data_IF_051295477120
#
_entry.id   IF_051295477120
#
_cell.length_a   1.000
_cell.length_b   1.000
_cell.length_c   1.000
_cell.angle_alpha   90.00
_cell.angle_beta   90.00
_cell.angle_gamma   90.00
#
_symmetry.space_group_name_H-M   'P 1'
#
loop_
_entity.id
_entity.type
_entity.pdbx_description
1 polymer ?
#
# COMPACT_ATOMS: atom_id res chain seq x y z
N UNK A 1 -5.46 0.44 -9.58
CA UNK A 1 -6.38 0.58 -10.87
C UNK A 1 -6.59 -0.30 -11.87
N UNK A 2 -7.87 -0.63 -11.68
CA UNK A 2 -7.74 -2.09 -12.57
C UNK A 2 -9.14 -1.90 -13.33
N UNK A 3 -8.48 -1.36 -14.97
CA UNK A 3 -9.49 -1.23 -16.14
C UNK A 3 -10.22 -0.01 -15.42
N UNK A 4 -11.31 -0.59 -15.91
CA UNK A 4 -12.75 0.06 -15.70
C UNK A 4 -13.17 0.10 -14.08
N UNK A 5 -12.56 -0.51 -13.40
CA UNK A 5 -13.77 -0.82 -11.90
C UNK A 5 -13.56 -2.50 -11.87
N UNK A 6 -13.20 -2.96 -10.88
CA UNK A 6 -12.67 -4.51 -10.41
C UNK A 6 -13.52 -4.79 -8.54
N UNK A 7 -13.43 -5.55 -8.32
CA UNK A 7 -14.33 -6.07 -6.94
C UNK A 7 -13.35 -6.78 -6.53
N UNK A 8 -11.89 -6.02 -5.76
CA UNK A 8 -11.56 -7.18 -4.28
C UNK A 8 -12.51 -8.20 -3.62
N UNK A 9 -11.85 -9.11 -3.16
CA UNK A 9 -12.60 -10.24 -2.48
C UNK A 9 -12.26 -11.09 -1.70
N UNK A 10 -10.55 -11.10 -1.52
CA UNK A 10 -9.79 -11.34 -0.70
C UNK A 10 -8.46 -10.40 -0.33
N UNK A 11 -8.05 -10.32 0.99
CA UNK A 11 -7.29 -9.86 0.87
C UNK A 11 -6.01 -10.58 1.95
N UNK A 12 -4.97 -10.56 1.06
CA UNK A 12 -3.70 -11.46 1.77
C UNK A 12 -2.30 -10.92 2.30
N UNK A 13 -1.45 -11.28 3.37
CA UNK A 13 -0.75 -10.12 3.32
C UNK A 13 0.72 -11.45 4.52
N UNK A 14 1.85 -11.36 4.48
CA UNK A 14 2.94 -11.75 4.66
C UNK A 14 3.93 -11.21 5.03
N UNK A 15 4.53 -11.08 6.32
CA UNK A 15 5.68 -10.69 6.85
C UNK A 15 6.92 -11.58 7.50
N UNK A 16 7.93 -10.71 6.78
CA UNK A 16 9.04 -11.29 7.12
C UNK A 16 9.85 -9.80 7.94
N UNK A 17 10.36 -10.77 8.91
CA UNK A 17 11.22 -9.58 10.10
C UNK A 17 12.56 -10.00 10.46
N UNK A 18 12.99 -9.56 11.21
CA UNK A 18 14.24 -10.07 12.52
C UNK A 18 13.89 -10.99 13.05
N UNK A 19 14.95 -11.23 14.06
CA UNK A 19 14.72 -12.76 15.39
C UNK A 19 13.67 -11.34 15.81
N UNK A 20 12.41 -12.69 16.85
CA UNK A 20 11.51 -12.01 17.42
C UNK A 20 11.67 -11.14 18.49
N UNK A 21 13.10 -12.43 19.56
CA UNK A 21 13.27 -11.95 21.03
C UNK A 21 12.55 -12.17 21.72
N UNK A 22 11.68 -12.93 21.92
CA UNK A 22 10.01 -13.13 22.77
C UNK A 22 11.05 -13.28 24.39
N UNK A 23 10.49 -12.00 24.74
CA UNK A 23 11.22 -11.83 26.16
C UNK A 23 10.72 -13.22 27.15
N UNK A 24 9.61 -13.61 27.05
CA UNK A 24 9.29 -15.34 28.12
C UNK A 24 9.58 -16.68 27.17
N UNK A 25 10.03 -16.80 25.92
CA UNK A 25 10.69 -17.71 25.03
C UNK A 25 11.82 -17.34 24.14
N UNK A 26 12.76 -17.05 24.84
CA UNK A 26 14.33 -16.70 24.10
C UNK A 26 14.82 -18.03 23.54
N UNK A 27 15.14 -17.83 22.36
CA UNK A 27 15.75 -19.02 21.47
C UNK A 27 17.16 -19.20 21.28
N UNK A 28 17.77 -20.57 21.45
CA UNK A 28 19.14 -20.29 21.53
C UNK A 28 20.29 -19.57 19.97
N UNK A 29 19.62 -19.74 19.34
CA UNK A 29 19.77 -18.80 17.54
C UNK A 29 19.97 -17.24 18.06
N UNK A 30 19.06 -16.36 18.66
CA UNK A 30 18.65 -15.42 19.36
C UNK A 30 19.91 -14.70 20.03
N UNK A 31 20.84 -13.97 19.13
CA UNK A 31 21.67 -13.32 19.79
C UNK A 31 21.52 -11.82 20.23
N UNK A 32 22.14 -11.48 21.42
CA UNK A 32 21.93 -9.83 21.19
C UNK A 32 22.37 -8.77 20.88
N UNK A 33 21.70 -7.94 19.98
CA UNK A 33 21.99 -6.86 19.12
C UNK A 33 21.76 -5.72 19.29
N UNK A 34 22.53 -4.44 19.48
CA UNK A 34 21.69 -3.12 19.77
C UNK A 34 21.07 -2.83 17.87
N UNK A 35 19.69 -2.37 18.83
CA UNK A 35 18.74 -1.88 17.53
C UNK A 35 18.77 -0.59 17.64
N UNK A 36 18.27 -0.11 15.99
CA UNK A 36 18.14 1.08 16.54
C UNK A 36 16.56 1.68 17.16
N UNK A 37 16.84 2.70 18.12
CA UNK A 37 15.26 3.03 19.56
C UNK A 37 14.72 3.13 18.39
N UNK A 38 14.33 3.96 16.93
CA UNK A 38 13.63 4.22 16.29
C UNK A 38 12.98 3.06 15.41
N UNK A 39 13.30 1.85 15.44
CA UNK A 39 12.52 0.72 15.32
C UNK A 39 11.74 0.19 16.23
N UNK A 40 10.28 -0.51 15.44
CA UNK A 40 9.46 -1.34 16.30
C UNK A 40 10.45 -2.35 16.04
N UNK A 41 9.99 -3.12 17.38
CA UNK A 41 10.61 -4.27 17.45
C UNK A 41 10.16 -5.85 16.28
N UNK A 42 10.67 -6.55 15.96
CA UNK A 42 9.93 -7.17 15.32
C UNK A 42 9.19 -8.54 15.84
N UNK A 43 9.06 -8.39 17.18
CA UNK A 43 7.71 -8.93 17.65
C UNK A 43 6.69 -8.27 17.67
N UNK A 44 6.84 -6.79 17.86
CA UNK A 44 5.51 -5.64 17.99
C UNK A 44 5.25 -5.95 16.55
N UNK A 45 5.95 -5.67 15.43
CA UNK A 45 5.37 -6.05 14.13
C UNK A 45 4.71 -7.31 13.77
N UNK A 46 4.76 -8.14 14.36
CA UNK A 46 4.35 -9.14 14.06
C UNK A 46 2.83 -9.77 15.07
N UNK A 47 2.89 -8.42 16.05
CA UNK A 47 2.07 -8.44 16.85
C UNK A 47 0.63 -7.91 15.67
N UNK A 48 0.95 -6.70 15.41
CA UNK A 48 0.13 -5.59 15.41
C UNK A 48 0.11 -5.59 13.61
N UNK A 49 0.84 -6.11 12.71
CA UNK A 49 0.81 -5.62 11.62
C UNK A 49 -0.22 -6.84 10.91
N UNK A 50 -0.89 -7.99 11.25
CA UNK A 50 -1.79 -8.73 10.63
C UNK A 50 -3.23 -8.24 11.46
N UNK A 51 -3.16 -7.46 12.75
CA UNK A 51 -4.65 -6.85 13.40
C UNK A 51 -4.86 -5.32 12.45
N UNK A 52 -3.44 -4.84 12.06
CA UNK A 52 -4.09 -3.77 11.23
C UNK A 52 -4.58 -4.40 9.37
N UNK A 53 -3.97 -5.37 8.88
CA UNK A 53 -4.36 -5.95 7.77
C UNK A 53 -6.04 -6.84 7.86
N UNK A 54 -6.31 -7.36 8.84
CA UNK A 54 -7.56 -7.80 9.56
C UNK A 54 -8.67 -6.53 9.56
N UNK A 55 -8.40 -5.64 10.20
CA UNK A 55 -9.04 -4.00 10.46
C UNK A 55 -9.83 -3.69 9.13
N UNK A 56 -8.49 -3.58 8.12
CA UNK A 56 -8.78 -3.28 7.08
C UNK A 56 -9.39 -3.55 5.93
N UNK A 57 -9.51 -5.09 6.05
CA UNK A 57 -10.29 -5.86 5.44
C UNK A 57 -11.46 -6.33 5.75
N UNK A 58 -11.96 -5.96 7.19
CA UNK A 58 -13.18 -6.48 7.78
C UNK A 58 -14.07 -5.06 7.29
N UNK A 59 -13.59 -3.78 7.50
CA UNK A 59 -13.79 -2.85 7.08
C UNK A 59 -15.05 -3.00 5.64
N UNK A 60 -14.15 -3.51 4.46
CA UNK A 60 -14.55 -3.83 3.56
C UNK A 60 -15.69 -5.52 3.52
N UNK A 61 -15.85 -5.95 4.44
CA UNK A 61 -16.90 -7.30 5.01
C UNK A 61 -15.72 -8.18 3.86
N UNK A 62 -15.01 -8.52 3.91
CA UNK A 62 -13.67 -9.53 2.88
C UNK A 62 -12.92 -10.13 3.71
N UNK A 63 -12.63 -11.49 3.47
CA UNK A 63 -11.49 -11.83 4.10
C UNK A 63 -9.97 -11.56 4.43
N UNK A 64 -9.16 -11.45 5.29
CA UNK A 64 -7.97 -11.20 5.83
C UNK A 64 -7.20 -12.56 5.68
N UNK A 65 -6.64 -13.03 4.78
CA UNK A 65 -5.63 -14.52 4.98
C UNK A 65 -4.20 -14.14 5.24
N UNK A 66 -3.87 -14.75 6.12
CA UNK A 66 -2.35 -14.87 6.54
C UNK A 66 -1.61 -15.25 5.49
N UNK A 67 -0.97 -15.04 4.69
CA UNK A 67 0.16 -15.69 3.54
C UNK A 67 1.20 -16.27 4.41
N UNK A 68 2.13 -15.55 5.33
CA UNK A 68 3.29 -16.29 5.97
C UNK A 68 3.70 -15.81 6.86
N UNK A 69 4.31 -15.75 8.44
CA UNK A 69 5.07 -15.25 8.88
C UNK A 69 6.96 -15.91 8.98
N UNK A 70 7.79 -14.84 8.82
CA UNK A 70 9.10 -15.50 8.83
C UNK A 70 10.06 -14.39 9.40
N UNK A 71 10.80 -15.03 10.41
CA UNK A 71 11.64 -14.28 11.13
C UNK A 71 13.12 -15.00 10.89
N UNK A 72 14.21 -14.00 10.21
CA UNK A 72 15.53 -14.19 9.91
C UNK A 72 16.86 -13.70 10.70
N UNK A 73 17.68 -14.00 11.30
CA UNK A 73 19.16 -13.19 11.05
C UNK A 73 19.94 -14.12 11.16
N UNK A 74 20.89 -13.93 10.38
CA UNK A 74 22.14 -14.63 10.24
C UNK A 74 23.45 -13.89 10.22
N UNK A 75 24.34 -14.29 11.53
CA UNK A 75 25.62 -13.45 11.41
C UNK A 75 26.53 -14.51 10.20
N UNK A 76 27.47 -13.77 9.30
CA UNK A 76 28.56 -14.11 8.11
C UNK A 76 29.53 -14.25 9.17
N UNK A 77 30.25 -15.52 9.24
CA UNK A 77 31.07 -15.98 9.98
C UNK A 77 32.21 -15.53 9.94
N UNK A 78 32.35 -14.99 8.35
CA UNK A 78 33.45 -14.13 7.92
C UNK A 78 33.98 -12.32 7.98
N UNK A 79 32.89 -12.14 8.37
CA UNK A 79 32.76 -10.86 8.68
C UNK A 79 32.42 -9.86 9.73
N UNK A 80 31.38 -10.87 10.90
CA UNK A 80 30.77 -10.74 11.60
C UNK A 80 29.51 -10.00 11.68
N UNK A 81 29.20 -9.60 10.32
CA UNK A 81 27.94 -8.83 9.87
C UNK A 81 26.89 -9.58 9.61
N UNK A 82 25.63 -9.07 10.82
CA UNK A 82 24.47 -9.40 11.04
C UNK A 82 23.53 -9.34 9.86
N UNK A 83 23.15 -10.10 9.04
CA UNK A 83 22.54 -10.04 7.96
C UNK A 83 20.98 -10.35 8.36
N UNK A 84 20.05 -9.43 8.22
CA UNK A 84 18.05 -9.62 9.17
C UNK A 84 16.99 -8.40 8.29
N UNK A 85 16.26 -8.55 8.59
CA UNK A 85 15.18 -7.69 8.29
C UNK A 85 14.79 -6.88 9.51
N UNK A 86 16.03 -5.90 9.39
CA UNK A 86 15.97 -4.56 10.40
C UNK A 86 14.96 -3.65 9.72
N UNK A 87 14.78 -3.68 8.27
CA UNK A 87 13.61 -3.13 7.35
C UNK A 87 12.89 -4.43 6.98
N UNK A 88 11.43 -4.56 8.05
CA UNK A 88 10.82 -5.43 7.50
C UNK A 88 10.10 -5.20 6.19
N UNK A 89 9.93 -6.54 5.84
CA UNK A 89 8.79 -6.99 4.83
C UNK A 89 7.70 -7.16 4.68
N UNK A 90 6.97 -6.03 4.28
CA UNK A 90 5.43 -6.51 4.02
C UNK A 90 5.14 -6.65 2.68
N UNK A 91 4.60 -8.26 2.64
CA UNK A 91 3.57 -8.62 0.99
C UNK A 91 2.01 -8.00 1.67
N UNK A 92 1.87 -7.63 0.37
CA UNK A 92 0.28 -7.55 0.64
C UNK A 92 -0.53 -7.97 -0.54
N UNK A 93 -1.39 -8.67 -0.94
CA UNK A 93 -1.58 -8.74 -2.06
C UNK A 93 -3.03 -9.54 -1.88
N UNK A 94 -4.20 -9.76 -2.94
CA UNK A 94 -5.18 -10.84 -2.93
C UNK A 94 -5.64 -11.26 -4.09
N UNK A 95 -7.37 -11.60 -4.20
CA UNK A 95 -7.99 -11.99 -5.30
C UNK A 95 -8.94 -10.84 -5.17
N UNK A 96 -9.07 -10.80 -6.87
CA UNK A 96 -10.51 -9.64 -7.08
C UNK A 96 -11.03 -10.43 -8.14
N UNK A 97 -12.27 -9.71 -8.33
CA UNK A 97 -13.26 -10.16 -9.95
C UNK A 97 -13.39 -9.20 -10.64
N UNK A 98 -12.66 -8.92 -12.24
CA UNK A 98 -13.27 -8.23 -13.06
C UNK A 98 -14.19 -8.57 -14.19
N UNK A 99 -14.90 -8.00 -14.83
CA UNK A 99 -15.78 -8.81 -15.84
C UNK A 99 -14.84 -8.50 -17.35
N UNK A 100 -14.86 -9.49 -18.21
CA UNK A 100 -13.98 -9.47 -19.34
C UNK A 100 -13.97 -8.09 -20.07
N UNK A 101 -15.19 -7.01 -20.09
CA UNK A 101 -15.49 -6.29 -20.37
C UNK A 101 -15.32 -4.84 -20.46
N UNK A 102 -14.47 -5.03 -19.01
CA UNK A 102 -14.40 -4.05 -18.04
C UNK A 102 -12.70 -4.10 -18.00
N UNK A 103 -11.82 -5.05 -18.17
CA UNK A 103 -10.47 -5.23 -18.25
C UNK A 103 -9.68 -3.74 -19.01
N UNK A 104 -10.28 -3.55 -20.16
CA UNK A 104 -9.41 -2.88 -20.87
C UNK A 104 -10.24 -1.10 -20.65
N UNK A 105 -8.90 -0.44 -20.37
CA UNK A 105 -9.42 0.99 -20.27
C UNK A 105 -9.78 1.87 -21.85
N UNK A 106 -10.70 2.53 -21.45
CA UNK A 106 -11.32 3.42 -22.68
C UNK A 106 -10.68 4.69 -23.40
N UNK A 107 -10.77 4.65 -24.24
CA UNK A 107 -9.82 6.10 -25.08
C UNK A 107 -10.88 7.27 -24.13
N UNK A 108 -9.81 7.99 -23.50
CA UNK A 108 -10.22 9.50 -22.44
C UNK A 108 -10.81 10.34 -24.12
N UNK A 109 -11.29 11.14 -23.80
CA UNK A 109 -11.94 12.39 -25.00
C UNK A 109 -11.59 13.52 -24.14
N UNK A 110 -11.38 14.55 -25.26
CA UNK A 110 -12.04 16.21 -24.71
C UNK A 110 -13.35 16.12 -24.23
N UNK A 111 -13.93 16.65 -23.32
CA UNK A 111 -14.89 17.02 -22.47
C UNK A 111 -14.66 15.68 -21.04
N UNK A 112 -14.38 14.82 -21.47
CA UNK A 112 -14.08 13.93 -20.24
C UNK A 112 -13.80 14.36 -18.58
N UNK A 113 -14.37 14.43 -17.59
CA UNK A 113 -13.60 14.87 -16.48
C UNK A 113 -12.77 13.67 -15.80
N UNK A 114 -12.31 14.53 -14.77
CA UNK A 114 -11.06 13.69 -14.36
C UNK A 114 -12.12 13.76 -12.92
N UNK A 115 -11.90 13.01 -12.32
CA UNK A 115 -12.73 12.81 -10.57
C UNK A 115 -11.76 11.81 -9.86
N UNK A 116 -11.50 12.64 -8.59
CA UNK A 116 -10.67 12.18 -7.88
C UNK A 116 -11.31 11.68 -6.67
N UNK A 117 -11.47 10.34 -6.11
CA UNK A 117 -12.23 9.30 -4.86
C UNK A 117 -11.14 9.75 -3.72
N UNK A 118 -11.67 10.29 -2.90
CA UNK A 118 -11.14 9.81 -1.52
C UNK A 118 -11.08 11.01 -0.29
N UNK A 119 -10.12 11.48 0.77
CA UNK A 119 -10.40 12.11 1.34
C UNK A 119 -9.72 13.42 1.21
N UNK A 120 -9.92 14.51 2.46
CA UNK A 120 -8.79 15.70 2.19
C UNK A 120 -7.65 15.45 2.15
N UNK A 121 -7.13 16.55 1.11
CA UNK A 121 -5.93 16.15 0.59
C UNK A 121 -4.81 16.76 2.29
N UNK A 122 -3.93 15.77 2.55
CA UNK A 122 -2.89 15.97 3.55
C UNK A 122 -1.76 16.24 2.90
N UNK A 123 -0.53 16.34 3.88
CA UNK A 123 0.63 15.89 3.42
C UNK A 123 1.40 15.02 3.67
N UNK A 124 1.17 14.07 2.76
CA UNK A 124 1.37 12.53 2.79
C UNK A 124 2.75 12.08 1.21
N UNK A 125 3.33 11.29 1.57
CA UNK A 125 3.60 10.78 0.33
C UNK A 125 4.75 11.88 0.07
N UNK A 126 5.20 12.51 0.54
CA UNK A 126 6.53 13.94 0.28
C UNK A 126 8.24 12.88 0.03
N UNK A 127 7.89 12.04 1.05
CA UNK A 127 9.04 11.34 0.24
C UNK A 127 8.93 10.31 -0.58
N UNK A 128 7.66 10.15 -0.99
CA UNK A 128 7.81 9.21 -2.07
C UNK A 128 7.75 8.07 -1.98
N UNK A 129 8.08 7.30 -3.21
CA UNK A 129 9.06 6.01 -3.11
C UNK A 129 10.45 5.82 -2.61
N UNK A 130 11.27 7.46 -2.68
CA UNK A 130 12.17 7.34 -2.18
C UNK A 130 12.50 6.98 -0.64
N UNK A 131 11.54 7.63 0.13
CA UNK A 131 12.05 7.28 1.80
C UNK A 131 11.89 5.50 1.83
N UNK A 132 10.84 4.76 0.87
CA UNK A 132 11.04 3.37 1.21
C UNK A 132 12.37 2.46 0.84
N UNK A 133 13.65 3.35 -0.40
CA UNK A 133 14.65 2.69 -0.79
C UNK A 133 15.43 3.06 0.25
N UNK A 134 15.26 4.34 1.21
CA UNK A 134 16.41 4.63 2.12
C UNK A 134 16.70 3.12 2.72
N UNK A 135 18.10 3.96 3.17
CA UNK A 135 18.55 2.40 4.06
C UNK A 135 18.27 2.85 5.80
N UNK A 136 18.24 1.82 6.64
CA UNK A 136 17.02 2.20 8.10
C UNK A 136 18.04 3.14 9.04
N UNK A 137 17.45 4.50 9.37
CA UNK A 137 17.90 5.34 10.13
C UNK A 137 18.05 6.54 8.73
N UNK A 138 18.01 6.68 7.94
CA UNK A 138 19.32 7.70 7.06
C UNK A 138 18.22 8.50 6.62
N UNK A 139 16.79 8.35 6.71
CA UNK A 139 15.34 9.49 7.12
C UNK A 139 15.25 10.30 8.15
N UNK A 140 14.78 11.47 7.62
CA UNK A 140 13.97 11.90 8.88
C UNK A 140 12.88 11.87 9.88
N UNK A 141 12.69 11.81 10.84
CA UNK A 141 11.45 11.43 11.64
C UNK A 141 10.45 12.38 10.90
N UNK A 142 10.46 13.33 10.69
CA UNK A 142 9.03 14.10 9.79
C UNK A 142 8.63 13.72 8.31
N UNK A 143 10.20 13.64 7.42
CA UNK A 143 9.77 12.48 6.29
C UNK A 143 9.24 11.35 6.43
N UNK A 144 9.40 10.48 7.24
CA UNK A 144 8.96 9.06 7.85
C UNK A 144 7.47 9.64 8.09
N UNK A 145 6.88 10.30 8.49
CA UNK A 145 5.51 10.54 9.36
C UNK A 145 4.96 11.35 7.78
N UNK A 146 5.81 12.09 6.70
CA UNK A 146 5.24 12.08 5.77
C UNK A 146 5.11 11.45 4.46
N UNK A 147 5.73 9.80 4.77
CA UNK A 147 5.64 9.37 4.01
C UNK A 147 4.26 8.03 4.26
N UNK A 148 3.69 7.98 5.29
CA UNK A 148 2.42 7.80 5.66
C UNK A 148 1.62 7.76 4.77
N UNK A 149 0.91 6.82 3.96
CA UNK A 149 -0.26 7.11 2.84
C UNK A 149 -1.32 7.02 3.33
N UNK A 150 -1.76 6.22 4.23
CA UNK A 150 -3.69 5.76 4.23
C UNK A 150 -3.71 5.59 5.95
N UNK A 151 -4.73 6.08 6.73
CA UNK A 151 -5.40 5.67 7.98
C UNK A 151 -6.51 5.42 7.98
N UNK A 152 -7.42 5.71 6.83
CA UNK A 152 -8.73 6.08 6.50
C UNK A 152 -9.38 4.56 5.82
N UNK A 153 -9.43 3.38 6.23
CA UNK A 153 -10.06 1.94 5.58
C UNK A 153 -11.53 2.62 4.87
N UNK A 154 -12.45 3.46 5.94
CA UNK A 154 -13.72 3.54 5.75
C UNK A 154 -13.77 4.27 4.57
N UNK A 155 -12.96 5.72 4.41
CA UNK A 155 -12.71 6.10 2.99
C UNK A 155 -12.10 5.33 1.46
N UNK A 156 -11.62 4.56 2.04
CA UNK A 156 -11.20 3.70 0.65
C UNK A 156 -12.22 2.70 0.43
N UNK A 157 -13.21 1.92 1.65
CA UNK A 157 -14.29 1.33 1.20
C UNK A 157 -15.31 2.22 0.50
N UNK A 158 -15.33 3.94 1.00
CA UNK A 158 -16.79 4.07 0.43
C UNK A 158 -16.61 4.41 -1.38
N UNK A 159 -14.52 5.01 -1.29
CA UNK A 159 -14.62 4.65 -3.19
C UNK A 159 -14.46 3.37 -3.75
N UNK A 160 -14.60 2.83 -2.97
CA UNK A 160 -15.03 1.17 -3.81
C UNK A 160 -16.17 1.11 -4.37
N UNK A 161 -17.17 1.50 -3.31
CA UNK A 161 -18.83 1.71 -3.53
C UNK A 161 -19.00 2.41 -4.53
N UNK A 162 -18.64 3.62 -4.80
CA UNK A 162 -19.05 4.30 -5.90
C UNK A 162 -18.50 3.70 -6.86
N UNK A 163 -17.32 3.40 -7.16
CA UNK A 163 -16.70 2.20 -8.44
C UNK A 163 -17.18 0.82 -8.42
N UNK A 164 -18.05 0.21 -7.49
CA UNK A 164 -18.91 -0.57 -7.79
C UNK A 164 -20.23 -0.53 -8.15
N UNK A 165 -20.83 0.64 -7.54
CA UNK A 165 -22.09 1.05 -8.43
C UNK A 165 -21.41 1.71 -9.85
N UNK A 166 -20.77 2.42 -10.39
CA UNK A 166 -20.08 1.76 -12.05
C UNK A 166 -20.06 0.94 -12.44
N UNK A 167 -19.35 0.16 -12.15
CA UNK A 167 -18.70 -1.19 -12.88
C UNK A 167 -20.03 -1.77 -12.35
N UNK A 168 -20.85 -1.84 -11.88
CA UNK A 168 -22.59 -2.58 -11.74
C UNK A 168 -23.64 -2.08 -12.93
N UNK A 169 -23.13 -1.06 -13.67
CA UNK A 169 -23.93 -0.47 -15.02
C UNK A 169 -23.65 -1.27 -16.57
N UNK A 170 -22.74 -2.14 -16.08
CA UNK A 170 -22.22 -3.33 -17.61
C UNK A 170 -22.00 -1.94 -18.34
N UNK A 171 -22.06 -1.91 -19.75
CA UNK A 171 -21.68 -1.01 -20.94
C UNK A 171 -21.98 0.16 -20.64
N UNK A 172 -22.86 0.61 -19.74
CA UNK A 172 -23.13 1.75 -19.36
C UNK A 172 -22.29 2.34 -18.17
N UNK A 173 -20.97 1.86 -17.85
CA UNK A 173 -20.41 2.45 -16.96
C UNK A 173 -19.59 3.38 -17.35
N UNK A 174 -20.10 4.88 -16.42
CA UNK A 174 -19.11 6.22 -17.14
C UNK A 174 -17.73 5.77 -16.09
N UNK A 175 -17.12 5.11 -16.07
CA UNK A 175 -15.30 5.06 -15.68
C UNK A 175 -15.07 4.53 -16.75
N UNK A 176 -14.10 5.42 -17.64
CA UNK A 176 -12.97 5.41 -18.97
C UNK A 176 -11.96 4.74 -18.79
N UNK A 177 -11.59 5.24 -17.39
CA UNK A 177 -10.30 4.68 -17.02
C UNK A 177 -9.99 4.64 -15.03
N UNK A 178 -9.05 4.09 -14.98
CA UNK A 178 -9.13 4.48 -13.20
C UNK A 178 -7.97 4.02 -13.21
N UNK A 179 -7.19 4.94 -12.34
CA UNK A 179 -6.11 5.02 -11.92
C UNK A 179 -5.75 5.93 -10.55
N UNK A 180 -4.59 4.54 -9.62
CA UNK A 180 -4.22 5.12 -7.88
C UNK A 180 -3.85 5.95 -7.73
N UNK A 181 -4.08 7.08 -6.79
CA UNK A 181 -3.32 7.99 -6.41
C UNK A 181 -2.22 7.43 -5.21
N UNK A 182 -0.77 6.91 -5.42
CA UNK A 182 0.14 6.51 -4.54
C UNK A 182 0.91 7.73 -4.08
N UNK A 183 1.99 7.74 -3.20
CA UNK A 183 3.05 8.28 -2.53
C UNK A 183 3.24 9.44 -3.22
N UNK A 184 3.19 9.53 -4.51
CA UNK A 184 3.58 10.76 -5.59
C UNK A 184 2.53 11.62 -5.12
N UNK A 185 1.24 11.63 -5.07
CA UNK A 185 0.22 12.35 -4.48
C UNK A 185 -0.82 12.60 -5.94
N UNK A 186 -1.35 13.43 -6.18
CA UNK A 186 -2.23 14.07 -7.27
C UNK A 186 -0.84 14.75 -8.60
N UNK A 187 0.06 15.27 -8.14
CA UNK A 187 0.67 15.61 -9.20
C UNK A 187 1.63 14.51 -9.76
N UNK A 188 1.76 13.33 -9.44
CA UNK A 188 2.32 11.67 -9.88
C UNK A 188 1.00 11.40 -10.72
N UNK A 189 -0.43 11.25 -10.45
CA UNK A 189 -1.45 10.07 -10.34
C UNK A 189 -1.90 10.55 -11.58
N UNK A 190 -2.16 11.88 -11.57
CA UNK A 190 -3.05 12.79 -12.71
C UNK A 190 -2.05 12.91 -14.49
N UNK A 191 -0.31 13.04 -14.05
CA UNK A 191 -0.44 12.94 -15.36
C UNK A 191 0.34 11.32 -15.67
N UNK A 192 0.35 10.38 -15.24
CA UNK A 192 -0.16 9.23 -15.34
C UNK A 192 -1.41 8.83 -16.25
N UNK A 193 -2.15 9.36 -15.54
CA UNK A 193 -3.67 8.79 -15.54
C UNK A 193 -3.71 9.34 -17.14
N UNK A 194 -3.45 10.85 -17.40
CA UNK A 194 -3.53 11.28 -18.81
C UNK A 194 -2.17 10.70 -19.69
N UNK A 195 -1.17 10.44 -19.86
CA UNK A 195 -0.33 9.86 -20.37
C UNK A 195 -0.58 8.50 -21.02
N UNK A 196 -0.97 7.58 -19.60
CA UNK A 196 -1.14 6.10 -20.14
C UNK A 196 -2.85 6.02 -21.25
N UNK A 197 -3.64 7.50 -21.42
CA UNK A 197 -4.46 7.56 -22.16
C UNK A 197 -4.22 8.03 -23.14
N UNK A 198 -2.84 8.29 -23.80
CA UNK A 198 -1.95 9.24 -24.59
C UNK A 198 -2.56 10.48 -24.84
N UNK A 199 -3.23 11.66 -24.24
CA UNK A 199 -3.48 12.96 -23.89
C UNK A 199 -3.11 13.69 -23.21
N UNK A 200 -3.03 14.96 -23.24
CA UNK A 200 -3.03 15.58 -22.18
C UNK A 200 -3.91 16.41 -21.92
N UNK A 201 -3.35 16.99 -20.37
CA UNK A 201 -5.25 17.79 -19.90
C UNK A 201 -4.32 19.06 -19.24
N UNK A 202 -5.28 20.24 -19.03
CA UNK A 202 -5.45 21.17 -18.25
C UNK A 202 -6.16 21.04 -16.91
N UNK A 203 -5.74 21.53 -15.72
CA UNK A 203 -5.92 21.61 -14.42
C UNK A 203 -5.85 22.78 -13.84
N UNK A 204 -7.28 23.02 -13.41
CA UNK A 204 -7.30 24.80 -12.55
C UNK A 204 -6.74 23.85 -11.27
N UNK A 205 -5.50 24.51 -10.31
CA UNK A 205 -5.19 24.41 -9.05
C UNK A 205 -6.28 25.27 -8.40
N UNK A 206 -6.71 26.47 -8.58
CA UNK A 206 -6.98 27.82 -7.32
C UNK A 206 -8.22 27.72 -7.03
N UNK A 207 -8.94 26.62 -7.42
CA UNK A 207 -10.57 25.86 -7.08
C UNK A 207 -10.87 25.27 -5.62
#
# INVERSE_FOLDING_TARGET
ATGRGGKPKVGLNGFSVSHLRIPTLPQPWEAARPLNPRMASALQIMLDGPLGAAAFNNEFGRPAVTGYFRSFELETPESGLVRGYDKPIMLAGGVGAIDPEQVEKLPVRPGDAVVVLGGPAMLIGLGGGAASSLASGESSEGLDFASVQRDNPEMQRRCQEVIDACFARGADNPIRSAHENGAGGLSNAIPELLHGAGVGGESDLAG
#
